data_IF_832950168407
#
_entry.id   IF_832950168407
#
_cell.length_a   1.000
_cell.length_b   1.000
_cell.length_c   1.000
_cell.angle_alpha   90.00
_cell.angle_beta   90.00
_cell.angle_gamma   90.00
#
_symmetry.space_group_name_H-M   'P 1'
#
loop_
_entity.id
_entity.type
_entity.pdbx_description
1 polymer ?
#
# COMPACT_ATOMS: atom_id res chain seq x y z
N UNK A 1 5.15 -4.33 13.24
CA UNK A 1 3.65 -3.97 12.46
C UNK A 1 3.74 -4.32 10.54
N UNK A 2 3.41 -5.34 9.81
CA UNK A 2 3.54 -4.69 8.86
C UNK A 2 2.16 -5.05 8.04
N UNK A 3 2.06 -4.70 6.86
CA UNK A 3 1.20 -4.31 5.78
C UNK A 3 1.14 -4.31 4.54
N UNK A 4 0.60 -4.95 3.46
CA UNK A 4 0.64 -4.82 1.92
C UNK A 4 -0.44 -4.55 1.37
N UNK A 5 -0.45 -3.93 -0.07
CA UNK A 5 -1.73 -3.91 -1.28
C UNK A 5 -0.69 -4.40 -2.37
N UNK A 6 -1.77 -5.13 -2.97
CA UNK A 6 -1.34 -5.76 -4.15
C UNK A 6 -1.62 -4.58 -4.89
N UNK A 7 -0.35 -4.23 -6.63
CA UNK A 7 -0.69 -3.58 -7.15
C UNK A 7 -1.96 -3.26 -7.71
N UNK A 8 -2.79 -3.89 -8.32
CA UNK A 8 -4.10 -3.86 -8.40
C UNK A 8 -5.12 -2.50 -7.74
N UNK A 9 -5.01 -2.85 -6.28
CA UNK A 9 -5.26 -1.92 -4.86
C UNK A 9 -5.00 -0.12 -5.62
N UNK A 10 -4.40 0.11 -6.02
CA UNK A 10 -3.83 1.50 -6.56
C UNK A 10 -4.34 1.83 -7.89
N UNK A 11 -4.22 0.79 -8.77
CA UNK A 11 -5.67 0.91 -10.12
C UNK A 11 -7.34 1.36 -9.53
N UNK A 12 -7.21 0.24 -8.42
CA UNK A 12 -8.73 0.51 -8.67
C UNK A 12 -9.56 1.21 -7.93
N UNK A 13 -8.87 1.78 -6.60
CA UNK A 13 -9.17 3.03 -6.15
C UNK A 13 -9.19 4.18 -6.94
N UNK A 14 -8.48 4.61 -7.54
CA UNK A 14 -7.89 5.58 -8.19
C UNK A 14 -7.47 6.58 -7.05
N UNK A 15 -6.43 6.30 -5.74
CA UNK A 15 -6.06 7.08 -4.72
C UNK A 15 -4.68 7.64 -5.45
N UNK A 16 -4.35 8.54 -5.04
CA UNK A 16 -3.36 9.25 -5.21
C UNK A 16 -1.94 8.79 -4.60
N UNK A 17 -0.62 8.78 -4.65
CA UNK A 17 0.32 8.14 -3.87
C UNK A 17 0.08 8.33 -2.55
N UNK A 18 -0.10 9.14 -1.92
CA UNK A 18 -0.24 9.88 -0.59
C UNK A 18 -1.43 9.31 0.06
N UNK A 19 -2.51 9.07 -0.40
CA UNK A 19 -3.88 8.32 -0.04
C UNK A 19 -3.24 6.91 -0.10
N UNK A 20 -2.62 6.28 -0.97
CA UNK A 20 -2.46 4.93 -0.58
C UNK A 20 -1.48 4.75 0.19
N UNK A 21 -0.18 5.52 0.36
CA UNK A 21 0.72 5.21 1.49
C UNK A 21 -0.11 5.18 2.88
N UNK A 22 -0.85 6.48 3.07
CA UNK A 22 -1.86 6.87 4.42
C UNK A 22 -3.13 5.56 4.67
N UNK A 23 -3.22 5.09 3.79
CA UNK A 23 -4.38 3.62 3.86
C UNK A 23 -3.93 2.76 4.07
N UNK A 24 -2.56 2.57 3.24
CA UNK A 24 -1.35 1.46 3.54
C UNK A 24 -0.94 0.96 5.19
N UNK A 25 -0.57 2.49 5.91
CA UNK A 25 -0.58 2.73 7.17
C UNK A 25 -1.79 2.25 8.00
N UNK A 26 -2.59 3.02 7.84
CA UNK A 26 -3.65 3.11 8.90
C UNK A 26 -4.64 1.72 8.84
N UNK A 27 -5.24 1.03 7.28
CA UNK A 27 -5.43 -0.19 7.17
C UNK A 27 -5.02 -1.78 6.96
N UNK A 28 -3.81 -1.49 7.02
CA UNK A 28 -3.17 -2.78 6.32
C UNK A 28 -1.82 -3.26 7.49
N UNK A 29 -0.87 -2.10 8.09
CA UNK A 29 0.13 -1.77 8.74
C UNK A 29 -0.62 -1.98 10.49
N UNK A 30 -1.94 -1.18 10.64
CA UNK A 30 -2.17 -0.68 11.67
C UNK A 30 -1.91 0.28 12.06
N UNK A 31 -1.24 1.46 11.55
CA UNK A 31 -0.17 2.22 11.89
C UNK A 31 -1.02 3.93 11.87
N UNK A 32 -0.45 5.00 12.69
CA UNK A 32 -1.01 5.94 12.40
C UNK A 32 -0.63 6.29 10.56
N UNK A 33 -2.18 6.88 10.08
CA UNK A 33 -1.77 7.85 8.13
C UNK A 33 -0.85 7.79 8.00
N UNK A 34 0.22 8.91 8.61
CA UNK A 34 1.32 9.38 8.53
C UNK A 34 1.97 9.07 8.66
N UNK A 35 2.66 7.67 9.10
CA UNK A 35 3.54 6.83 9.54
C UNK A 35 4.89 6.69 8.33
N UNK A 36 4.33 6.81 7.27
CA UNK A 36 5.30 6.56 6.19
C UNK A 36 6.18 7.77 5.76
N UNK A 37 6.09 8.89 7.04
CA UNK A 37 6.37 10.50 6.22
C UNK A 37 7.76 10.44 7.95
N UNK A 38 7.63 9.53 8.69
CA UNK A 38 8.04 9.82 10.03
C UNK A 38 9.59 9.24 9.64
N UNK A 39 9.98 8.47 9.05
CA UNK A 39 11.33 7.66 8.98
C UNK A 39 12.04 6.83 9.12
N UNK A 40 10.94 6.55 10.85
CA UNK A 40 11.01 5.25 11.30
C UNK A 40 10.05 3.87 10.52
N UNK A 41 10.04 3.86 9.40
CA UNK A 41 9.78 3.05 8.85
C UNK A 41 10.16 2.44 7.47
N UNK A 42 10.12 1.27 7.42
CA UNK A 42 10.64 0.63 6.13
C UNK A 42 9.69 0.81 5.10
N UNK A 43 9.81 0.95 3.89
CA UNK A 43 8.44 1.19 2.50
C UNK A 43 9.60 -0.30 1.37
N UNK A 44 8.75 -0.93 1.30
CA UNK A 44 9.39 -2.08 0.22
C UNK A 44 8.23 -1.76 -1.13
N UNK A 45 8.15 -2.31 -2.27
CA UNK A 45 7.41 -1.79 -3.90
C UNK A 45 8.16 -3.64 -4.44
N UNK A 46 6.94 -3.86 -4.74
CA UNK A 46 7.44 -5.10 -5.99
C UNK A 46 6.05 -4.68 -7.03
N UNK A 47 6.27 -5.60 -8.13
CA UNK A 47 5.48 -6.01 -8.87
C UNK A 47 5.25 -7.13 -9.56
N UNK A 48 4.11 -7.57 -9.79
CA UNK A 48 2.97 -8.58 -10.28
C UNK A 48 2.52 -9.13 -11.32
N UNK A 49 2.52 -10.31 -11.58
CA UNK A 49 1.96 -10.69 -13.27
C UNK A 49 0.84 -11.84 -12.79
N UNK A 50 -0.46 -10.94 -13.15
CA UNK A 50 -1.64 -11.76 -12.80
C UNK A 50 -1.90 -12.58 -14.06
N UNK A 51 -2.07 -13.85 -13.86
CA UNK A 51 -3.37 -14.81 -14.78
C UNK A 51 -4.70 -15.18 -14.44
N UNK A 52 -4.96 -15.41 -15.58
CA UNK A 52 -6.39 -15.58 -15.02
C UNK A 52 -6.99 -17.36 -16.17
N UNK A 53 -7.73 -18.02 -16.11
CA UNK A 53 -8.24 -19.25 -17.12
C UNK A 53 -8.62 -18.74 -17.95
N UNK A 54 -8.93 -18.93 -19.25
CA UNK A 54 -10.27 -19.01 -20.46
C UNK A 54 -11.90 -19.30 -20.42
#
# INVERSE_FOLDING_TARGET
>A
RQGVFLPQVAEETGWSKEEFLSNLCMYKAGLPPDAWKKGDIEIYTFQAEVFSEE
#
